data_IF_991358428886
#
_entry.id   IF_991358428886
#
_cell.length_a   1.000
_cell.length_b   1.000
_cell.length_c   1.000
_cell.angle_alpha   90.00
_cell.angle_beta   90.00
_cell.angle_gamma   90.00
#
_symmetry.space_group_name_H-M   'P 1'
#
loop_
_entity.id
_entity.type
_entity.pdbx_description
1 polymer ?
#
# COMPACT_ATOMS: atom_id res chain seq x y z
N UNK A 1 11.20 4.59 -8.61
CA UNK A 1 11.76 5.77 -8.49
C UNK A 1 12.32 6.07 -6.82
N UNK A 2 11.80 5.20 -5.56
CA UNK A 2 12.34 5.58 -4.31
C UNK A 2 12.85 4.20 -3.34
N UNK A 3 12.89 2.88 -3.85
CA UNK A 3 13.36 1.72 -3.67
C UNK A 3 12.41 1.61 -2.13
N UNK A 4 12.71 0.39 -0.67
CA UNK A 4 12.26 0.46 0.42
C UNK A 4 12.68 1.39 1.05
N UNK A 5 11.76 2.41 1.48
CA UNK A 5 11.67 2.73 2.19
C UNK A 5 11.07 2.58 3.90
N UNK A 6 10.91 1.33 4.29
CA UNK A 6 10.64 1.01 5.08
C UNK A 6 8.78 0.89 5.37
N UNK A 7 8.36 1.01 6.44
CA UNK A 7 6.86 1.34 6.41
C UNK A 7 6.37 2.39 5.72
N UNK A 8 7.10 3.29 5.46
CA UNK A 8 6.48 4.34 4.60
C UNK A 8 5.83 4.29 2.84
N UNK A 9 6.69 2.98 2.25
CA UNK A 9 6.80 2.76 1.02
C UNK A 9 4.90 2.62 0.68
N UNK A 10 4.63 2.23 1.82
CA UNK A 10 3.28 1.90 1.52
C UNK A 10 2.54 2.75 0.35
N UNK A 11 3.04 3.75 1.72
CA UNK A 11 1.88 5.02 1.12
C UNK A 11 2.09 5.80 0.43
N UNK A 12 3.21 5.90 -0.05
CA UNK A 12 3.57 6.57 -1.02
C UNK A 12 2.90 5.43 -2.87
N UNK A 13 3.37 3.89 -2.63
CA UNK A 13 2.19 3.13 -3.47
C UNK A 13 0.92 3.19 -3.31
N UNK A 14 0.21 3.83 -2.29
CA UNK A 14 -1.36 3.85 -2.57
C UNK A 14 -1.31 5.47 -3.01
N UNK A 15 -0.55 6.48 -2.50
CA UNK A 15 -0.70 7.54 -3.24
C UNK A 15 -0.75 7.69 -4.80
N UNK A 16 0.13 7.09 -5.58
CA UNK A 16 0.39 6.81 -6.77
C UNK A 16 -0.71 6.16 -7.27
N UNK A 17 -1.00 4.59 -6.49
CA UNK A 17 -2.49 4.01 -7.07
C UNK A 17 -3.72 5.42 -7.12
N UNK A 18 -3.96 5.87 -6.20
CA UNK A 18 -4.88 7.27 -6.37
C UNK A 18 -4.86 8.05 -7.41
N UNK A 19 -3.70 8.58 -7.68
CA UNK A 19 -3.23 9.57 -8.46
C UNK A 19 -3.26 9.04 -10.35
N UNK A 20 -3.05 7.91 -10.59
CA UNK A 20 -3.41 7.24 -11.44
C UNK A 20 -4.81 6.65 -11.57
N UNK A 21 -5.77 7.17 -11.37
CA UNK A 21 -7.29 7.38 -11.40
C UNK A 21 -7.64 6.26 -11.74
N UNK A 22 -7.00 4.63 -11.37
CA UNK A 22 -7.19 3.56 -11.36
C UNK A 22 -8.79 3.12 -10.43
N UNK A 23 -9.59 2.77 -11.28
CA UNK A 23 -10.94 2.44 -10.63
C UNK A 23 -11.11 1.24 -10.05
N UNK A 24 -11.02 1.55 -8.74
CA UNK A 24 -10.87 0.21 -7.86
C UNK A 24 -12.41 0.17 -7.07
N UNK A 25 -12.97 -0.86 -6.93
CA UNK A 25 -14.32 -0.27 -5.37
C UNK A 25 -13.67 -0.77 -4.12
N UNK A 26 -12.57 -1.89 -4.34
CA UNK A 26 -12.32 -2.78 -3.33
C UNK A 26 -10.77 -2.67 -3.29
N UNK A 27 -9.73 -2.01 -2.40
CA UNK A 27 -8.41 -2.30 -2.66
C UNK A 27 -7.94 -3.38 -1.06
N UNK A 28 -6.81 -4.24 -1.38
CA UNK A 28 -6.21 -4.68 -0.46
C UNK A 28 -4.51 -4.10 -0.17
N UNK A 29 -4.46 -3.17 1.02
CA UNK A 29 -3.41 -3.20 1.39
C UNK A 29 -2.40 -4.34 2.29
N UNK A 30 -1.00 -4.35 2.12
CA UNK A 30 -0.63 -5.34 2.39
C UNK A 30 1.07 -4.41 2.55
N UNK A 31 1.76 -4.97 4.05
CA UNK A 31 2.97 -4.90 4.52
C UNK A 31 3.35 -5.49 5.37
N UNK A 32 4.57 -6.03 5.14
CA UNK A 32 5.33 -7.59 5.55
C UNK A 32 6.79 -6.55 6.82
N UNK A 33 6.88 -7.12 8.05
CA UNK A 33 7.81 -6.77 8.66
C UNK A 33 8.85 -7.73 9.19
N UNK A 34 9.78 -7.27 9.92
CA UNK A 34 10.30 -8.23 11.06
C UNK A 34 9.91 -9.49 11.92
N UNK A 35 9.56 -10.51 12.20
CA UNK A 35 9.33 -11.28 12.64
C UNK A 35 8.13 -12.35 12.25
N UNK A 36 8.09 -12.12 10.48
CA UNK A 36 7.24 -12.64 9.69
C UNK A 36 5.37 -11.99 9.97
N UNK A 37 5.62 -11.04 10.15
CA UNK A 37 4.55 -10.23 10.63
C UNK A 37 3.59 -9.45 9.28
N UNK A 38 2.77 -9.49 9.07
CA UNK A 38 1.98 -9.36 8.26
C UNK A 38 0.57 -8.38 8.32
N UNK A 39 0.95 -7.16 7.97
CA UNK A 39 -0.44 -5.77 7.89
C UNK A 39 -1.03 -6.21 6.60
N UNK A 40 -2.55 -6.12 7.09
CA UNK A 40 -3.60 -6.23 6.12
C UNK A 40 -4.69 -5.07 6.64
N UNK A 41 -5.08 -4.22 5.27
CA UNK A 41 -5.98 -3.27 5.24
C UNK A 41 -7.20 -3.27 4.27
N UNK A 42 -8.52 -3.26 4.05
CA UNK A 42 -9.36 -3.45 2.89
C UNK A 42 -9.33 -1.94 3.08
N UNK A 43 -9.43 -1.28 1.74
CA UNK A 43 -9.91 0.38 1.37
C UNK A 43 -11.19 0.38 0.61
N UNK A 44 -11.82 1.02 0.88
CA UNK A 44 -12.82 1.15 -0.08
C UNK A 44 -13.12 2.36 -0.81
N UNK A 45 -13.12 3.12 -2.07
CA UNK A 45 -13.27 3.98 -2.76
C UNK A 45 -14.73 4.60 -3.19
#
# INVERSE_FOLDING_TARGET
>A
DYGNMSAATVMFVLERTIANGSPWKRALVSALGPGFTAGFTLLES
#
